data_IF_403043073862
#
_entry.id   IF_403043073862
#
_cell.length_a   1.000
_cell.length_b   1.000
_cell.length_c   1.000
_cell.angle_alpha   90.00
_cell.angle_beta   90.00
_cell.angle_gamma   90.00
#
_symmetry.space_group_name_H-M   'P 1'
#
loop_
_entity.id
_entity.type
_entity.pdbx_description
1 polymer ?
#
# COMPACT_ATOMS: atom_id res chain seq x y z
N UNK A 1 -13.93 6.69 8.81
CA UNK A 1 -13.12 5.36 8.09
C UNK A 1 -11.86 6.06 7.65
N UNK A 2 -10.45 5.45 8.09
CA UNK A 2 -9.60 5.36 8.35
C UNK A 2 -8.84 4.64 6.88
N UNK A 3 -8.16 5.26 6.13
CA UNK A 3 -7.87 4.36 5.01
C UNK A 3 -5.86 4.83 5.00
N UNK A 4 -5.37 3.68 5.04
CA UNK A 4 -3.93 3.73 4.03
C UNK A 4 -4.09 3.65 3.08
N UNK A 5 -2.61 4.38 2.25
CA UNK A 5 -2.46 4.25 0.71
C UNK A 5 -1.02 4.09 1.03
N UNK A 6 -0.37 3.28 0.32
CA UNK A 6 1.26 2.57 0.02
C UNK A 6 1.45 2.83 -1.16
N UNK A 7 2.44 3.68 -1.56
CA UNK A 7 3.40 3.51 -2.56
C UNK A 7 4.37 3.25 -2.94
N UNK A 8 5.25 2.97 -4.19
CA UNK A 8 6.77 3.01 -4.11
C UNK A 8 7.08 4.50 -4.81
N UNK A 9 6.71 5.40 -4.73
CA UNK A 9 6.66 6.62 -5.10
C UNK A 9 6.28 7.42 -6.33
N UNK A 10 5.02 6.74 -6.73
CA UNK A 10 4.63 7.18 -7.96
C UNK A 10 3.10 6.69 -7.98
N UNK A 11 1.82 7.43 -7.76
CA UNK A 11 0.81 7.07 -8.21
C UNK A 11 -0.37 7.20 -6.84
N UNK A 12 0.48 6.96 -5.74
CA UNK A 12 -0.61 6.72 -3.92
C UNK A 12 -1.18 7.96 -4.13
N UNK A 13 -0.81 9.39 -4.28
CA UNK A 13 -1.38 10.87 -4.27
C UNK A 13 -2.58 10.58 -4.94
N UNK A 14 -2.73 9.93 -6.62
CA UNK A 14 -3.97 10.00 -7.04
C UNK A 14 -4.97 9.37 -6.81
N UNK A 15 -4.39 8.13 -6.30
CA UNK A 15 -5.68 6.94 -5.58
C UNK A 15 -6.25 8.13 -4.69
N UNK A 16 -5.26 8.58 -3.55
CA UNK A 16 -5.95 9.30 -2.33
C UNK A 16 -6.52 10.32 -2.64
N UNK A 17 -6.27 11.41 -3.45
CA UNK A 17 -7.37 12.00 -3.94
C UNK A 17 -8.53 11.59 -4.58
N UNK A 18 -8.78 10.55 -5.54
CA UNK A 18 -9.83 10.27 -5.93
C UNK A 18 -10.23 9.52 -4.57
N UNK A 19 -10.05 8.81 -3.51
CA UNK A 19 -10.64 8.35 -2.46
C UNK A 19 -11.20 9.95 -1.66
N UNK A 20 -10.51 10.42 -1.39
CA UNK A 20 -11.00 11.91 -1.06
C UNK A 20 -12.23 12.35 -1.62
N UNK A 21 -12.06 12.35 -2.98
CA UNK A 21 -13.14 12.99 -3.56
C UNK A 21 -14.61 12.04 -3.63
N UNK A 22 -14.51 10.77 -3.36
CA UNK A 22 -15.84 9.75 -3.16
C UNK A 22 -15.97 9.48 -1.79
N UNK A 23 -14.91 9.98 -1.16
CA UNK A 23 -15.49 9.80 0.75
C UNK A 23 -14.98 10.68 1.54
N UNK A 24 -15.53 12.32 1.20
CA UNK A 24 -15.03 12.69 2.14
C UNK A 24 -14.78 13.03 3.46
N UNK A 25 -15.26 12.47 4.12
CA UNK A 25 -14.88 12.05 6.04
C UNK A 25 -13.99 11.01 5.57
N UNK A 26 -13.62 10.70 5.22
CA UNK A 26 -12.56 9.75 5.72
C UNK A 26 -11.13 10.43 5.73
N UNK A 27 -10.69 9.72 6.80
CA UNK A 27 -9.12 9.88 6.87
C UNK A 27 -8.18 9.02 5.61
N UNK A 28 -7.54 9.93 5.47
CA UNK A 28 -6.44 9.22 4.06
C UNK A 28 -4.91 9.83 4.57
N UNK A 29 -3.98 8.34 4.71
CA UNK A 29 -3.03 9.21 4.97
C UNK A 29 -1.96 7.39 4.01
N UNK A 30 -1.26 8.80 3.61
CA UNK A 30 -0.13 7.96 2.13
C UNK A 30 1.11 7.86 3.11
N UNK A 31 1.77 6.41 2.31
CA UNK A 31 3.33 6.25 2.96
C UNK A 31 4.01 6.16 1.24
N UNK A 32 4.58 6.81 0.75
CA UNK A 32 5.89 6.60 -0.54
C UNK A 32 7.20 6.39 0.37
N UNK A 33 7.16 5.11 -0.74
CA UNK A 33 8.68 4.65 -0.43
C UNK A 33 9.76 5.12 -1.53
N UNK A 34 9.68 6.26 -2.11
CA UNK A 34 10.58 6.98 -2.94
C UNK A 34 12.11 5.82 -2.71
N UNK A 35 12.69 5.83 -1.66
CA UNK A 35 14.02 5.72 -1.44
C UNK A 35 14.41 4.29 -1.84
N UNK A 36 13.82 3.34 -2.14
CA UNK A 36 13.77 2.23 -2.58
C UNK A 36 13.36 2.01 -4.39
N UNK A 37 13.25 3.04 -4.92
CA UNK A 37 12.59 2.73 -6.66
C UNK A 37 14.22 2.29 -7.16
N UNK A 38 13.73 1.76 -7.95
CA UNK A 38 12.49 1.08 -8.82
C UNK A 38 12.21 -0.13 -7.88
N UNK A 39 10.42 -0.26 -7.78
CA UNK A 39 10.29 -1.63 -7.27
C UNK A 39 10.63 -2.65 -8.52
N UNK A 40 9.90 -2.65 -9.63
CA UNK A 40 10.30 -3.65 -10.55
C UNK A 40 11.32 -4.52 -10.68
N UNK A 41 12.39 -3.95 -10.67
CA UNK A 41 13.79 -4.35 -10.27
C UNK A 41 13.82 -5.10 -9.21
N UNK A 42 12.95 -5.07 -8.27
CA UNK A 42 13.54 -6.42 -7.12
C UNK A 42 13.05 -7.59 -7.38
N UNK A 43 13.65 -8.76 -6.54
CA UNK A 43 12.81 -9.56 -6.35
C UNK A 43 11.92 -9.72 -5.41
N UNK A 44 10.63 -10.68 -5.42
CA UNK A 44 9.56 -10.95 -4.42
C UNK A 44 9.87 -10.78 -3.36
N UNK A 45 11.11 -11.64 -2.34
CA UNK A 45 11.28 -11.18 -1.60
C UNK A 45 11.58 -10.03 -0.77
N UNK A 46 12.26 -9.52 -1.75
CA UNK A 46 12.70 -7.94 -1.35
C UNK A 46 11.52 -7.00 -1.31
N UNK A 47 10.75 -7.12 -2.40
CA UNK A 47 9.55 -5.98 -2.52
C UNK A 47 8.21 -6.49 -1.04
N UNK A 48 8.21 -8.01 -0.70
CA UNK A 48 7.77 -8.19 0.66
C UNK A 48 8.39 -7.80 1.65
N UNK A 49 10.06 -7.64 2.16
CA UNK A 49 10.28 -7.09 3.08
C UNK A 49 10.10 -5.34 2.94
N UNK A 50 10.56 -4.80 2.02
CA UNK A 50 10.54 -2.98 1.84
C UNK A 50 8.82 -2.85 2.10
N UNK A 51 8.03 -3.61 1.29
CA UNK A 51 6.43 -3.27 1.98
C UNK A 51 5.89 -3.15 2.94
N UNK A 52 6.39 -4.73 3.53
CA UNK A 52 6.36 -4.38 5.14
C UNK A 52 6.57 -3.72 5.98
N UNK A 53 7.62 -3.39 5.97
CA UNK A 53 8.86 -2.24 6.68
C UNK A 53 8.08 -0.76 6.62
N UNK A 54 7.62 -0.82 5.06
CA UNK A 54 6.66 0.72 4.50
C UNK A 54 5.62 0.87 5.24
N UNK A 55 4.72 -0.13 5.30
CA UNK A 55 3.21 -0.11 6.06
C UNK A 55 3.41 -0.32 7.44
N UNK A 56 4.52 -0.19 8.29
CA UNK A 56 3.66 -0.32 9.88
C UNK A 56 2.96 0.77 10.25
N UNK A 57 3.31 2.11 9.63
CA UNK A 57 2.60 3.02 10.45
C UNK A 57 1.24 3.13 9.87
N UNK A 58 1.10 2.54 8.79
CA UNK A 58 -0.74 2.49 8.30
C UNK A 58 -1.25 1.13 9.21
N UNK A 59 -0.77 -0.06 9.70
CA UNK A 59 -1.34 -1.31 10.28
C UNK A 59 -2.51 -0.16 11.14
N UNK A 60 -3.96 -0.99 11.44
CA UNK A 60 -5.03 -0.77 12.56
C UNK A 60 -5.82 0.27 11.36
N UNK A 61 -5.81 0.97 10.42
CA UNK A 61 -6.27 1.67 9.62
C UNK A 61 -7.38 0.00 8.88
N UNK A 62 -8.92 0.90 8.41
CA UNK A 62 -9.85 0.26 8.36
C UNK A 62 -9.47 -0.55 6.92
N UNK A 63 -8.77 -0.17 5.93
CA UNK A 63 -8.39 -0.81 5.18
C UNK A 63 -6.77 -0.38 4.50
N UNK A 64 -5.77 -1.18 4.21
CA UNK A 64 -4.70 -0.44 3.43
C UNK A 64 -4.56 -0.77 1.89
N UNK A 65 -4.65 0.23 1.51
CA UNK A 65 -4.29 0.05 -0.84
C UNK A 65 -2.81 0.04 -0.33
N UNK A 66 -2.54 -1.32 -1.41
CA UNK A 66 -0.96 -1.19 -1.99
C UNK A 66 -1.25 -0.75 -3.52
N UNK A 67 -0.98 0.74 -3.52
CA UNK A 67 -1.13 1.46 -4.93
C UNK A 67 0.21 1.00 -6.05
N UNK A 68 0.57 0.08 -5.64
CA UNK A 68 1.75 -0.09 -6.58
C UNK A 68 1.56 -1.80 -7.01
N UNK A 69 1.88 -1.80 -8.59
CA UNK A 69 1.55 -3.22 -9.48
C UNK A 69 2.21 -4.43 -8.78
N UNK A 70 3.83 -3.92 -8.74
CA UNK A 70 4.88 -4.52 -8.32
C UNK A 70 4.80 -5.25 -6.66
N UNK A 71 4.08 -4.51 -5.69
CA UNK A 71 4.34 -4.76 -4.67
C UNK A 71 2.98 -5.55 -4.10
N UNK A 72 2.03 -5.04 -5.25
CA UNK A 72 0.62 -6.04 -4.93
C UNK A 72 0.96 -7.81 -5.22
N UNK A 73 1.54 -7.65 -6.64
CA UNK A 73 2.49 -8.88 -7.40
C UNK A 73 2.77 -9.86 -6.44
N UNK A 74 4.05 -9.14 -5.28
CA UNK A 74 4.92 -9.82 -4.90
C UNK A 74 4.09 -10.12 -3.27
N UNK A 75 3.59 -9.26 -2.83
CA UNK A 75 3.62 -9.21 -1.27
C UNK A 75 2.05 -9.28 -0.82
N UNK A 76 1.10 -8.90 -1.69
CA UNK A 76 -0.29 -8.75 -0.65
C UNK A 76 -0.39 -10.07 -0.27
N UNK A 77 -0.78 -11.23 -0.87
CA UNK A 77 -0.72 -12.45 -0.16
C UNK A 77 -0.31 -13.00 1.14
N UNK A 78 0.78 -12.99 1.10
CA UNK A 78 1.87 -12.54 1.76
C UNK A 78 1.50 -11.39 3.73
N UNK A 79 1.22 -10.03 2.74
CA UNK A 79 1.01 -9.91 4.30
C UNK A 79 -0.56 -9.87 4.92
N UNK A 80 -1.47 -10.49 3.82
CA UNK A 80 -2.80 -10.61 4.14
C UNK A 80 -2.31 -12.42 5.28
N UNK A 81 -1.89 -13.33 5.16
CA UNK A 81 -1.38 -13.77 6.04
C UNK A 81 -0.90 -13.47 7.23
N UNK A 82 0.35 -12.92 7.16
CA UNK A 82 0.97 -12.23 8.49
C UNK A 82 0.14 -11.59 8.77
N UNK A 83 -0.89 -10.77 8.47
CA UNK A 83 -1.97 -9.61 9.19
C UNK A 83 -3.01 -10.02 9.00
N UNK A 84 -3.67 -11.33 9.61
CA UNK A 84 -4.84 -11.72 9.06
C UNK A 84 -6.38 -10.56 9.77
N UNK A 85 -5.97 -10.02 10.34
CA UNK A 85 -7.18 -8.76 11.36
C UNK A 85 -7.08 -7.53 10.05
N UNK A 86 -5.89 -7.32 9.13
CA UNK A 86 -6.14 -5.97 8.37
C UNK A 86 -6.55 -6.51 6.97
N UNK A 87 -7.00 -5.50 6.69
CA UNK A 87 -7.53 -5.56 5.24
C UNK A 87 -6.95 -5.05 4.20
N UNK A 88 -5.99 -5.46 3.55
CA UNK A 88 -5.73 -4.87 1.78
C UNK A 88 -5.90 -5.74 0.82
N UNK A 89 -6.21 -3.67 0.33
CA UNK A 89 -6.84 -4.02 -1.45
C UNK A 89 -5.53 -3.77 -2.05
N UNK A 90 -5.59 -4.92 -3.33
CA UNK A 90 -4.48 -4.66 -4.11
C UNK A 90 -4.35 -3.66 -5.36
N UNK A 91 -4.17 -3.03 -6.05
CA UNK A 91 -4.28 -2.42 -7.67
C UNK A 91 -3.33 -3.36 -8.63
N UNK A 92 -4.10 -3.80 -9.24
CA UNK A 92 -3.04 -4.62 -10.17
C UNK A 92 -3.95 -4.35 -11.94
N UNK A 93 -2.43 -4.52 -12.43
CA UNK A 93 -2.49 -3.76 -13.91
C UNK A 93 -3.73 -4.45 -14.46
#
# INVERSE_FOLDING_TARGET
>A
MKVGVFDSGIGGEAIADSLKKSFPSAQIQVISDRQNLPYGDKSHHQLRLLTDAAIQPLLGNDAIIIACNSATTAAIEWLREKYPRQKFIGIEP
#
